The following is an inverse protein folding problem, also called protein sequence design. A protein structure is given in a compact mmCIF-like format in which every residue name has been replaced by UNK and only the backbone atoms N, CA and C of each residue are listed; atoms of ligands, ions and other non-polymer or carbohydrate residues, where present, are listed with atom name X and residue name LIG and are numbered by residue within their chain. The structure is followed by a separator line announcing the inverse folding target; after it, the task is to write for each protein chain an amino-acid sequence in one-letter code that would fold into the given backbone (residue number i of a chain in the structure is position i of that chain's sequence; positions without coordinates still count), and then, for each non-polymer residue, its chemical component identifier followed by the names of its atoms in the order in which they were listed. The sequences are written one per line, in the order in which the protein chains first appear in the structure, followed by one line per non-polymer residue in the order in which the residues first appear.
data_IF_313116453716
#
_entry.id   IF_313116453716
#
_cell.length_a   1.000
_cell.length_b   1.000
_cell.length_c   1.000
_cell.angle_alpha   90.00
_cell.angle_beta   90.00
_cell.angle_gamma   90.00
#
_symmetry.space_group_name_H-M   'P 1'
#
loop_
_entity.id
_entity.type
_entity.pdbx_description
1 polymer ?
#
# COMPACT_ATOMS: atom_id res chain seq x y z
N UNK A 1 -6.40 26.13 70.17
CA UNK A 1 -5.17 26.92 69.08
C UNK A 1 -4.65 25.60 68.63
N UNK A 2 -5.56 24.98 67.36
CA UNK A 2 -5.53 24.04 66.23
C UNK A 2 -3.83 23.96 66.00
N UNK A 3 -3.97 22.29 65.65
CA UNK A 3 -3.91 21.43 65.19
C UNK A 3 -2.78 21.38 64.15
N UNK A 4 -2.72 19.93 63.66
CA UNK A 4 -2.18 18.97 62.37
C UNK A 4 -1.20 19.40 61.33
N UNK A 5 0.03 18.41 62.09
CA UNK A 5 1.68 18.06 60.78
C UNK A 5 0.55 17.36 59.87
N UNK A 6 0.65 17.60 58.45
CA UNK A 6 0.75 16.99 56.98
C UNK A 6 2.04 17.50 56.19
N UNK A 7 3.00 16.87 55.61
CA UNK A 7 2.97 15.42 54.91
C UNK A 7 2.50 15.55 54.06
N UNK A 8 3.36 16.22 53.00
CA UNK A 8 3.44 16.07 51.55
C UNK A 8 4.79 15.70 50.80
N UNK A 9 5.21 14.59 50.86
CA UNK A 9 5.96 14.29 49.83
C UNK A 9 5.26 14.26 48.48
N UNK A 10 6.77 14.05 47.28
CA UNK A 10 6.64 13.69 45.71
C UNK A 10 5.98 14.94 45.00
N UNK A 11 6.97 14.83 44.25
CA UNK A 11 6.77 15.26 42.55
C UNK A 11 7.76 15.69 41.83
N UNK A 12 8.81 15.36 41.44
CA UNK A 12 8.87 13.94 40.32
C UNK A 12 8.67 14.36 39.05
N UNK A 13 10.00 16.11 38.78
CA UNK A 13 10.06 16.42 37.89
C UNK A 13 10.44 15.56 36.29
N UNK A 14 9.75 14.77 35.86
CA UNK A 14 10.27 13.83 34.64
C UNK A 14 10.76 14.64 33.46
N UNK A 15 11.91 15.07 33.06
CA UNK A 15 12.43 15.29 31.57
C UNK A 15 11.79 14.55 30.75
N UNK A 16 11.08 15.33 30.10
CA UNK A 16 9.87 14.92 29.09
C UNK A 16 10.97 14.93 27.69
N UNK A 17 11.77 13.37 27.18
CA UNK A 17 12.69 13.64 26.39
C UNK A 17 11.68 13.39 25.18
N UNK A 18 11.26 14.42 24.35
CA UNK A 18 10.74 14.59 23.21
C UNK A 18 11.57 13.33 22.15
N UNK A 19 11.93 12.21 22.30
CA UNK A 19 12.12 11.45 21.21
C UNK A 19 11.42 11.53 19.65
N UNK A 20 11.85 12.81 19.27
CA UNK A 20 11.01 12.92 18.10
C UNK A 20 11.02 11.60 16.81
N UNK A 21 10.03 10.76 16.41
CA UNK A 21 10.64 10.11 15.50
C UNK A 21 11.22 10.73 14.52
N UNK A 22 11.94 9.99 13.50
CA UNK A 22 12.52 10.16 12.39
C UNK A 22 11.26 10.41 11.13
N UNK A 23 11.08 11.37 10.97
CA UNK A 23 9.91 11.82 9.76
C UNK A 23 10.59 11.49 8.67
N UNK A 24 10.47 10.29 8.24
CA UNK A 24 10.67 9.75 7.10
C UNK A 24 9.73 10.71 6.26
N UNK A 25 11.50 11.36 5.25
CA UNK A 25 10.89 12.31 4.29
C UNK A 25 10.01 11.03 3.36
N UNK A 26 8.95 11.50 3.31
CA UNK A 26 7.99 11.20 1.70
C UNK A 26 7.96 11.47 1.15
N UNK A 27 9.27 11.02 0.04
CA UNK A 27 9.29 11.60 -1.32
C UNK A 27 8.32 10.91 -2.07
N UNK A 28 7.36 12.09 -2.33
CA UNK A 28 6.43 11.64 -2.99
C UNK A 28 7.01 11.45 -4.87
N UNK A 29 7.66 10.22 -4.79
CA UNK A 29 8.37 9.62 -6.16
C UNK A 29 7.00 9.28 -7.01
N UNK A 30 6.19 9.75 -7.57
CA UNK A 30 5.52 9.20 -8.43
C UNK A 30 6.00 7.22 -8.68
N UNK A 31 5.14 6.73 -8.96
CA UNK A 31 5.45 5.09 -9.64
C UNK A 31 6.24 5.14 -10.39
N UNK A 32 5.84 6.32 -11.67
CA UNK A 32 6.06 6.12 -13.10
C UNK A 32 7.46 6.75 -13.81
N UNK A 33 7.92 7.52 -12.59
CA UNK A 33 9.23 8.41 -13.38
C UNK A 33 10.62 8.27 -13.29
N UNK A 34 10.38 6.95 -12.42
CA UNK A 34 11.98 6.47 -12.34
C UNK A 34 11.90 5.08 -12.61
N UNK A 35 11.28 4.49 -12.61
CA UNK A 35 11.17 2.65 -12.60
C UNK A 35 11.66 2.34 -14.32
N UNK A 36 12.70 1.90 -14.51
CA UNK A 36 13.31 1.20 -15.65
C UNK A 36 11.98 0.44 -15.63
N UNK A 37 12.57 -0.09 -17.46
CA UNK A 37 11.67 -0.96 -18.03
C UNK A 37 11.58 -2.39 -17.17
N UNK A 38 10.88 -2.85 -16.75
CA UNK A 38 10.50 -4.03 -15.45
C UNK A 38 10.42 -4.87 -16.61
N UNK A 39 12.08 -6.10 -16.86
CA UNK A 39 12.75 -6.81 -17.60
C UNK A 39 12.54 -8.33 -16.85
N UNK A 40 12.06 -8.35 -15.83
CA UNK A 40 12.07 -9.77 -14.78
C UNK A 40 11.16 -10.22 -13.98
N UNK A 41 10.45 -11.15 -13.62
CA UNK A 41 9.71 -11.52 -12.77
C UNK A 41 10.14 -10.89 -11.23
N UNK A 42 11.53 -11.23 -11.31
CA UNK A 42 12.13 -10.71 -9.84
C UNK A 42 11.56 -9.16 -9.46
N UNK A 43 11.77 -8.58 -10.84
CA UNK A 43 11.72 -7.01 -10.66
C UNK A 43 10.26 -6.38 -11.06
N UNK A 44 9.66 -7.20 -11.39
CA UNK A 44 8.22 -7.02 -11.52
C UNK A 44 7.04 -7.42 -9.97
N UNK A 45 7.90 -8.60 -9.29
CA UNK A 45 7.40 -9.01 -8.23
C UNK A 45 7.36 -7.72 -6.98
N UNK A 46 9.09 -7.66 -7.26
CA UNK A 46 9.48 -5.94 -6.58
C UNK A 46 8.92 -4.80 -6.42
N UNK A 47 8.31 -4.77 -8.05
CA UNK A 47 7.79 -3.08 -8.13
C UNK A 47 6.30 -3.55 -7.16
N UNK A 48 5.50 -4.99 -7.56
CA UNK A 48 3.88 -5.04 -7.04
C UNK A 48 3.80 -5.20 -5.59
N UNK A 49 5.02 -5.46 -4.82
CA UNK A 49 4.95 -4.80 -3.31
C UNK A 49 5.23 -3.70 -3.27
N UNK A 50 5.82 -3.16 -4.26
CA UNK A 50 6.43 -1.27 -3.37
C UNK A 50 4.77 -0.84 -3.72
N UNK A 51 4.34 -1.32 -4.61
CA UNK A 51 3.38 -0.53 -4.41
C UNK A 51 1.96 -1.00 -3.50
N UNK A 52 1.78 -2.25 -3.19
CA UNK A 52 1.00 -3.18 -1.97
C UNK A 52 1.19 -2.21 -0.30
N UNK A 53 2.25 -2.17 -0.52
CA UNK A 53 3.15 -1.56 0.92
C UNK A 53 2.95 -0.19 0.84
N UNK A 54 3.39 0.56 -0.17
CA UNK A 54 2.70 2.00 -0.49
C UNK A 54 1.11 2.40 -0.29
N UNK A 55 0.10 1.81 -0.72
CA UNK A 55 -1.28 2.00 -0.60
C UNK A 55 -1.69 1.54 0.77
N UNK A 56 -0.78 0.30 1.86
CA UNK A 56 -1.02 -0.04 2.93
C UNK A 56 -0.61 1.55 4.18
N UNK A 57 0.33 1.80 3.40
CA UNK A 57 0.86 3.10 4.25
C UNK A 57 -0.13 4.09 4.31
N UNK A 58 -1.04 4.09 3.23
CA UNK A 58 -2.23 5.30 2.62
C UNK A 58 -1.27 6.59 2.49
N UNK A 59 0.10 5.99 1.47
CA UNK A 59 1.16 6.83 0.80
C UNK A 59 1.10 7.08 -1.00
N UNK A 60 -0.18 6.06 -1.21
CA UNK A 60 -0.29 6.09 -2.52
C UNK A 60 -1.91 6.23 -2.62
N UNK A 61 -2.54 7.38 -3.57
CA UNK A 61 -3.85 7.81 -3.77
C UNK A 61 -4.16 6.48 -4.66
N UNK A 62 -5.12 5.87 -4.72
CA UNK A 62 -6.31 4.68 -5.43
C UNK A 62 -6.00 4.59 -7.06
N UNK A 63 -5.92 6.54 -7.35
CA UNK A 63 -5.33 6.33 -8.65
C UNK A 63 -4.06 5.95 -9.22
N UNK A 64 -2.96 6.44 -8.49
CA UNK A 64 -1.56 6.51 -8.54
C UNK A 64 -1.45 4.98 -8.76
N UNK A 65 -2.11 4.48 -7.86
CA UNK A 65 -1.84 2.84 -7.69
C UNK A 65 -2.43 2.10 -9.20
N UNK A 66 -3.77 2.43 -9.75
CA UNK A 66 -4.23 1.77 -10.66
C UNK A 66 -3.45 2.49 -12.43
N UNK A 67 -3.07 3.49 -11.91
CA UNK A 67 -2.25 3.66 -13.68
C UNK A 67 -0.65 2.86 -12.96
N UNK A 68 -0.11 2.56 -12.04
CA UNK A 68 1.23 1.59 -12.01
C UNK A 68 0.47 0.18 -12.21
N UNK A 69 -0.77 -0.22 -11.93
CA UNK A 69 -1.07 -1.52 -12.39
C UNK A 69 -1.74 -1.51 -13.96
N UNK A 70 -1.80 -0.25 -14.67
CA UNK A 70 -2.16 -0.01 -15.92
C UNK A 70 -0.78 0.19 -16.76
N UNK A 71 0.50 -0.11 -16.13
CA UNK A 71 1.37 0.11 -16.75
C UNK A 71 2.16 -1.34 -16.64
N UNK A 72 1.92 -1.91 -15.59
CA UNK A 72 1.82 -3.67 -15.20
C UNK A 72 1.25 -4.51 -16.41
N UNK A 73 0.08 -4.15 -16.68
CA UNK A 73 -1.00 -5.27 -17.29
C UNK A 73 -0.63 -4.63 -18.72
N UNK A 74 -0.27 -3.51 -19.04
CA UNK A 74 0.09 -3.20 -20.88
C UNK A 74 2.30 -4.18 -20.70
N UNK A 75 3.10 -3.95 -20.31
CA UNK A 75 4.12 -4.93 -20.53
C UNK A 75 4.05 -5.96 -21.47
N UNK A 76 4.71 -5.81 -22.51
CA UNK A 76 4.42 -6.67 -23.78
C UNK A 76 4.50 -8.35 -23.47
N UNK A 77 5.77 -8.71 -22.38
CA UNK A 77 5.90 -9.90 -21.90
C UNK A 77 4.94 -10.17 -20.60
N UNK A 78 3.96 -9.83 -20.10
CA UNK A 78 3.57 -9.43 -18.94
C UNK A 78 3.30 -11.44 -18.40
N UNK A 79 2.45 -11.93 -19.33
CA UNK A 79 1.92 -13.35 -19.01
C UNK A 79 3.33 -14.40 -19.16
N UNK A 80 4.68 -13.76 -19.44
CA UNK A 80 5.97 -14.39 -18.72
C UNK A 80 6.67 -14.34 -17.73
N UNK A 81 6.42 -13.14 -16.96
CA UNK A 81 6.71 -12.45 -15.98
C UNK A 81 6.14 -12.61 -15.09
N UNK A 82 4.61 -12.92 -15.04
CA UNK A 82 3.57 -13.00 -14.04
C UNK A 82 3.83 -14.38 -13.42
N UNK A 83 4.25 -14.97 -12.56
CA UNK A 83 4.08 -15.78 -12.00
C UNK A 83 3.30 -16.11 -11.02
N UNK A 84 2.69 -17.22 -10.47
CA UNK A 84 1.42 -17.67 -9.60
C UNK A 84 1.60 -17.07 -8.53
N UNK A 85 2.68 -15.84 -8.07
CA UNK A 85 2.91 -15.57 -6.89
C UNK A 85 2.74 -14.02 -7.05
N UNK A 86 3.28 -13.84 -8.27
CA UNK A 86 3.24 -12.36 -8.63
C UNK A 86 1.51 -11.74 -8.71
N UNK A 87 0.87 -12.93 -9.37
CA UNK A 87 -0.15 -12.84 -9.89
C UNK A 87 -0.86 -12.80 -8.95
N UNK A 88 -0.62 -13.47 -7.52
CA UNK A 88 -2.12 -13.05 -6.17
C UNK A 88 -1.09 -11.86 -5.83
N UNK A 89 -0.37 -11.06 -5.70
CA UNK A 89 0.05 -9.83 -5.56
C UNK A 89 -0.51 -8.72 -6.19
N UNK A 90 -0.83 -8.95 -7.48
CA UNK A 90 -1.23 -8.13 -8.53
C UNK A 90 -2.78 -8.20 -8.60
N UNK A 91 -3.26 -9.38 -7.99
CA UNK A 91 -4.68 -9.22 -7.25
C UNK A 91 -5.44 -8.97 -6.47
N UNK A 92 -4.37 -8.89 -5.08
CA UNK A 92 -4.56 -8.29 -4.01
C UNK A 92 -4.77 -6.58 -4.07
N UNK A 93 -3.79 -6.22 -4.86
CA UNK A 93 -3.69 -4.82 -5.02
C UNK A 93 -4.85 -4.55 -5.91
N UNK A 94 -5.16 -4.91 -7.30
CA UNK A 94 -6.26 -4.48 -7.72
C UNK A 94 -7.44 -4.96 -7.08
N UNK A 95 -7.71 -5.64 -6.05
CA UNK A 95 -9.07 -5.57 -5.55
C UNK A 95 -9.11 -4.72 -4.41
N UNK A 96 -7.91 -4.30 -3.39
CA UNK A 96 -7.60 -2.97 -2.66
C UNK A 96 -8.32 -1.50 -3.27
N UNK A 97 -8.02 -1.69 -4.86
CA UNK A 97 -8.05 -0.06 -5.40
C UNK A 97 -10.01 -0.41 -5.44
N UNK A 98 -10.58 -1.76 -5.92
CA UNK A 98 -12.00 -1.54 -5.78
C UNK A 98 -12.56 -1.11 -4.80
N UNK A 99 -12.20 -1.99 -3.58
CA UNK A 99 -12.52 -1.78 -2.27
C UNK A 99 -12.64 -0.16 -1.57
N UNK A 100 -12.25 0.66 -2.07
CA UNK A 100 -11.82 2.13 -2.18
C UNK A 100 -12.71 2.89 -3.39
N UNK A 101 -13.53 2.25 -3.97
CA UNK A 101 -14.71 2.81 -4.54
C UNK A 101 -13.90 3.19 -6.02
N UNK A 102 -13.60 2.68 -6.31
CA UNK A 102 -12.29 3.06 -7.71
C UNK A 102 -13.60 2.06 -8.87
N UNK A 103 -13.95 2.34 -9.80
CA UNK A 103 -14.83 1.22 -10.50
C UNK A 103 -13.87 0.92 -11.96
N UNK A 104 -13.55 -0.16 -11.20
CA UNK A 104 -12.31 -1.14 -12.30
C UNK A 104 -13.01 -2.01 -12.72
N UNK A 105 -12.85 -2.48 -14.17
CA UNK A 105 -12.92 -3.78 -14.61
C UNK A 105 -12.02 -4.98 -14.17
N UNK A 106 -12.30 -5.90 -13.89
CA UNK A 106 -11.14 -7.59 -13.44
C UNK A 106 -10.81 -7.92 -14.94
N UNK A 107 -8.93 -7.56 -14.53
CA UNK A 107 -8.22 -7.92 -16.36
C UNK A 107 -8.20 -9.56 -16.23
N UNK A 108 -8.21 -9.64 -17.23
CA UNK A 108 -8.67 -11.71 -17.68
C UNK A 108 -7.00 -12.25 -17.35
N UNK A 109 -6.04 -11.38 -17.14
CA UNK A 109 -5.00 -11.98 -17.57
C UNK A 109 -4.86 -12.18 -15.66
N UNK A 110 -5.36 -11.54 -14.50
CA UNK A 110 -5.70 -11.28 -13.07
C UNK A 110 -6.42 -12.00 -12.80
N UNK A 111 -7.52 -12.82 -12.91
CA UNK A 111 -8.66 -13.06 -12.95
C UNK A 111 -9.32 -14.30 -13.84
N UNK A 112 -9.50 -15.27 -13.18
CA UNK A 112 -9.40 -16.68 -14.73
C UNK A 112 -11.13 -16.38 -14.86
N UNK A 113 -11.27 -16.71 -16.21
CA UNK A 113 -12.99 -16.53 -16.58
C UNK A 113 -14.46 -16.86 -15.39
N UNK A 114 -13.70 -17.81 -15.17
CA UNK A 114 -14.83 -18.55 -13.80
C UNK A 114 -15.13 -17.53 -12.50
N UNK A 115 -14.54 -16.50 -12.29
CA UNK A 115 -14.13 -15.66 -10.97
C UNK A 115 -15.09 -14.17 -11.38
N UNK A 116 -15.94 -14.18 -12.33
CA UNK A 116 -16.52 -12.91 -12.57
C UNK A 116 -18.31 -13.56 -11.32
N UNK A 117 -18.41 -13.57 -10.39
CA UNK A 117 -19.16 -13.09 -9.50
C UNK A 117 -19.44 -11.98 -9.40
N UNK A 118 -20.50 -11.24 -10.42
CA UNK A 118 -21.28 -10.13 -10.30
C UNK A 118 -22.50 -10.93 -9.28
N UNK A 119 -22.53 -10.11 -8.06
CA UNK A 119 -24.07 -10.05 -7.66
C UNK A 119 -24.50 -8.62 -8.23
N UNK A 120 -24.85 -8.81 -9.28
CA UNK A 120 -25.92 -7.82 -9.78
C UNK A 120 -26.97 -7.63 -8.55
N UNK A 121 -26.77 -6.31 -7.82
CA UNK A 121 -28.03 -6.03 -6.77
C UNK A 121 -29.08 -5.28 -7.61
N UNK A 122 -30.00 -5.72 -7.96
CA UNK A 122 -31.35 -5.01 -8.45
C UNK A 122 -31.36 -3.21 -8.10
#
# INVERSE_FOLDING_TARGET
MTKEKNGAARQGSGAQNKKAAPRRKTSNKGFTDEQGEITSSKELKEFLLAVRDRMADDQAAAVNVASAMNYVLNISNIEELLDKESKEVARDVWLRIKQVGVQLRNPPILFDADEEVFPQTP
#
